data_IF_546549279772
#
_entry.id   IF_546549279772
#
_cell.length_a   1.000
_cell.length_b   1.000
_cell.length_c   1.000
_cell.angle_alpha   90.00
_cell.angle_beta   90.00
_cell.angle_gamma   90.00
#
_symmetry.space_group_name_H-M   'P 1'
#
loop_
_entity.id
_entity.type
_entity.pdbx_description
1 polymer ?
#
# COMPACT_ATOMS: atom_id res chain seq x y z
N UNK A 1 -2.09 22.09 -10.19
CA UNK A 1 -1.33 21.00 -8.91
C UNK A 1 -0.94 19.68 -9.94
N UNK A 2 -0.01 18.76 -10.36
CA UNK A 2 -0.31 18.01 -10.61
C UNK A 2 0.04 16.98 -10.02
N UNK A 3 -0.23 15.36 -10.17
CA UNK A 3 -0.59 14.52 -9.28
C UNK A 3 0.48 13.10 -10.38
N UNK A 4 0.73 12.19 -9.85
CA UNK A 4 1.42 10.78 -10.18
C UNK A 4 0.02 10.24 -10.97
N UNK A 5 0.22 9.69 -11.64
CA UNK A 5 -0.57 8.41 -12.52
C UNK A 5 -0.05 7.36 -12.87
N UNK A 6 -0.30 6.24 -12.55
CA UNK A 6 0.06 4.99 -12.93
C UNK A 6 -0.55 4.38 -13.88
N UNK A 7 0.38 4.05 -15.25
CA UNK A 7 -0.05 3.05 -16.46
C UNK A 7 -0.02 2.14 -16.08
N UNK A 8 -1.05 1.27 -16.57
CA UNK A 8 -1.39 0.10 -16.71
C UNK A 8 -1.54 -0.63 -17.73
N UNK A 9 -0.59 -1.77 -18.16
CA UNK A 9 -0.98 -2.17 -19.43
C UNK A 9 -0.81 -4.15 -18.93
N UNK A 10 -2.00 -5.06 -19.15
CA UNK A 10 -1.77 -6.32 -18.92
C UNK A 10 -1.75 -6.43 -17.05
N UNK A 11 -2.32 -5.66 -16.84
CA UNK A 11 -2.25 -5.75 -15.17
C UNK A 11 -1.16 -5.21 -14.02
N UNK A 12 -0.35 -4.77 -15.68
CA UNK A 12 1.08 -4.26 -14.48
C UNK A 12 1.20 -2.89 -14.88
N UNK A 13 2.26 -1.99 -14.04
CA UNK A 13 2.49 -0.93 -14.18
C UNK A 13 3.59 -0.35 -15.36
N UNK A 14 3.47 0.01 -15.90
CA UNK A 14 4.30 -0.03 -17.07
C UNK A 14 5.18 1.36 -17.00
N UNK A 15 4.34 2.36 -16.66
CA UNK A 15 5.03 3.74 -16.49
C UNK A 15 4.47 4.54 -15.45
N UNK A 16 5.13 5.87 -14.85
CA UNK A 16 4.50 6.72 -14.13
C UNK A 16 4.38 8.20 -14.25
N UNK A 17 3.67 8.08 -15.02
CA UNK A 17 3.29 9.51 -14.99
C UNK A 17 2.67 10.90 -14.55
N UNK A 18 3.41 11.86 -15.14
CA UNK A 18 3.09 13.11 -14.31
C UNK A 18 1.78 13.97 -15.10
N UNK A 19 0.91 13.91 -14.09
CA UNK A 19 -0.80 14.48 -14.82
C UNK A 19 -0.96 15.78 -14.16
N UNK A 20 -1.75 16.28 -15.10
CA UNK A 20 -2.82 17.61 -14.38
C UNK A 20 -3.20 16.76 -13.12
N UNK A 21 -3.58 17.24 -12.31
CA UNK A 21 -4.76 17.54 -11.24
C UNK A 21 -6.74 17.14 -11.65
N UNK A 22 -6.71 17.83 -12.81
CA UNK A 22 -7.72 17.39 -13.52
C UNK A 22 -7.91 16.21 -14.48
N UNK A 23 -6.94 15.39 -14.56
CA UNK A 23 -6.77 14.20 -15.38
C UNK A 23 -7.52 13.16 -14.83
N UNK A 24 -8.80 12.88 -15.09
CA UNK A 24 -9.18 11.54 -14.75
C UNK A 24 -8.57 10.38 -14.83
N UNK A 25 -8.96 9.35 -13.81
CA UNK A 25 -8.64 7.93 -13.96
C UNK A 25 -9.35 7.50 -14.83
N UNK A 26 -9.13 6.45 -15.49
CA UNK A 26 -9.16 5.38 -16.62
C UNK A 26 -9.34 3.80 -16.36
N UNK A 27 -9.16 3.17 -17.15
CA UNK A 27 -8.88 1.48 -16.87
C UNK A 27 -7.37 1.12 -16.78
N UNK A 28 -6.53 1.98 -17.86
CA UNK A 28 -5.43 2.62 -18.06
C UNK A 28 -4.44 3.16 -17.45
N UNK A 29 -5.11 4.10 -16.17
CA UNK A 29 -4.62 5.18 -16.26
C UNK A 29 -4.85 5.52 -14.35
N UNK A 30 -4.44 5.03 -13.60
CA UNK A 30 -4.95 5.10 -11.84
C UNK A 30 -4.34 5.89 -10.99
N UNK A 31 -4.83 6.89 -10.50
CA UNK A 31 -3.83 7.42 -9.51
C UNK A 31 -3.57 6.53 -8.35
N UNK A 32 -2.28 6.65 -7.70
CA UNK A 32 -1.83 5.77 -6.81
C UNK A 32 -2.17 5.90 -5.53
N UNK A 33 -2.45 7.86 -5.38
CA UNK A 33 -2.30 8.53 -4.04
C UNK A 33 -0.75 8.79 -3.43
N UNK A 34 -1.33 7.96 -1.76
CA UNK A 34 0.21 8.19 -1.04
C UNK A 34 0.46 6.78 -1.20
N UNK A 35 0.47 5.42 -2.23
CA UNK A 35 0.82 4.28 -2.53
C UNK A 35 2.74 4.78 -3.26
N UNK A 36 3.41 3.67 -2.33
CA UNK A 36 5.26 4.44 -2.92
C UNK A 36 4.72 3.11 -4.18
N UNK A 37 4.34 3.09 -5.06
CA UNK A 37 3.91 2.41 -6.58
C UNK A 37 5.23 2.63 -7.22
N UNK A 38 5.71 1.81 -8.11
CA UNK A 38 6.92 1.78 -9.03
C UNK A 38 6.40 0.72 -10.41
N UNK A 39 6.99 1.26 -11.32
CA UNK A 39 7.15 0.36 -12.13
C UNK A 39 6.93 -0.93 -12.08
N UNK A 40 6.45 -2.09 -12.45
CA UNK A 40 6.93 -4.01 -12.85
C UNK A 40 5.76 -4.36 -11.33
N UNK A 41 5.48 -3.04 -10.36
CA UNK A 41 4.10 -3.45 -9.55
C UNK A 41 2.59 -4.05 -10.53
N UNK A 42 1.79 -5.05 -9.82
CA UNK A 42 0.50 -4.91 -10.75
C UNK A 42 -0.44 -4.68 -9.65
N UNK A 43 -1.68 -4.14 -10.72
CA UNK A 43 -2.56 -3.61 -10.53
C UNK A 43 -3.75 -4.96 -11.02
N UNK A 44 -4.56 -4.92 -9.53
CA UNK A 44 -5.98 -6.07 -9.75
C UNK A 44 -6.58 -5.39 -8.56
N UNK A 45 -7.84 -5.97 -8.77
CA UNK A 45 -9.55 -5.51 -8.02
C UNK A 45 -8.85 -4.56 -7.41
N UNK A 46 -8.90 -2.77 -7.81
CA UNK A 46 -8.37 -1.64 -6.95
C UNK A 46 -7.05 -1.62 -6.44
N UNK A 47 -6.35 -2.34 -6.59
CA UNK A 47 -4.75 -2.34 -5.73
C UNK A 47 -3.76 -2.26 -6.06
N UNK A 48 -2.61 -2.37 -6.01
CA UNK A 48 -1.56 -2.79 -6.26
C UNK A 48 -0.87 -3.36 -5.50
N UNK A 49 0.49 -4.07 -6.26
CA UNK A 49 1.03 -5.08 -5.60
C UNK A 49 2.44 -5.05 -6.05
N UNK A 50 3.45 -5.76 -5.04
CA UNK A 50 4.51 -5.60 -5.35
C UNK A 50 4.93 -7.19 -4.77
N UNK A 51 5.72 -7.87 -5.69
CA UNK A 51 5.76 -9.53 -5.05
C UNK A 51 4.99 -10.27 -4.76
N UNK A 52 3.45 -9.84 -5.17
CA UNK A 52 2.22 -10.09 -4.46
C UNK A 52 1.62 -10.04 -3.49
N UNK A 53 2.27 -8.91 -3.05
CA UNK A 53 2.22 -7.99 -1.29
C UNK A 53 1.73 -6.79 -2.01
N UNK A 54 0.34 -6.63 -1.29
CA UNK A 54 -0.45 -5.47 -1.67
C UNK A 54 0.82 -4.37 -1.13
N UNK A 55 0.63 -2.87 -1.63
CA UNK A 55 1.20 -1.92 -1.42
C UNK A 55 0.47 -1.11 -0.87
N UNK A 56 1.02 -0.91 0.29
CA UNK A 56 0.38 0.04 1.69
C UNK A 56 0.73 1.46 1.40
N UNK A 57 -0.05 2.31 1.93
CA UNK A 57 1.01 3.72 2.34
C UNK A 57 1.65 3.38 3.59
N UNK A 58 2.29 4.37 3.57
CA UNK A 58 3.62 4.48 4.54
C UNK A 58 3.11 4.65 6.21
N UNK A 59 1.58 4.89 6.10
CA UNK A 59 0.59 5.35 7.60
C UNK A 59 0.25 3.43 7.80
N UNK A 60 -0.70 3.11 7.08
CA UNK A 60 -0.98 1.83 6.88
C UNK A 60 -0.20 0.75 7.40
N UNK A 61 1.63 1.03 6.46
CA UNK A 61 2.40 0.01 6.93
C UNK A 61 2.95 0.06 8.50
N UNK A 62 2.64 1.55 8.78
CA UNK A 62 3.32 1.53 10.45
C UNK A 62 2.20 1.19 11.14
N UNK A 63 0.91 1.44 11.23
CA UNK A 63 0.12 0.45 11.82
C UNK A 63 0.11 -0.84 11.95
N UNK A 64 0.34 -1.40 10.41
CA UNK A 64 -0.10 -2.95 10.37
C UNK A 64 1.31 -3.56 11.76
N UNK A 65 2.46 -2.80 11.75
CA UNK A 65 3.87 -3.02 12.65
C UNK A 65 3.45 -2.74 13.95
N UNK A 66 2.82 -1.90 14.23
CA UNK A 66 2.46 -1.73 15.53
C UNK A 66 1.32 -2.31 16.21
N UNK A 67 0.42 -3.47 15.25
CA UNK A 67 -0.77 -4.18 15.86
C UNK A 67 0.23 -5.05 15.64
N UNK A 68 1.13 -5.54 14.93
CA UNK A 68 2.06 -7.07 15.49
C UNK A 68 2.87 -6.81 16.24
N UNK A 69 3.16 -5.48 16.70
CA UNK A 69 4.13 -5.79 17.87
C UNK A 69 3.30 -5.78 19.26
N UNK A 70 2.18 -4.94 19.02
CA UNK A 70 1.06 -4.81 20.38
C UNK A 70 0.69 -6.21 20.99
N UNK A 71 0.36 -7.19 19.65
CA UNK A 71 -0.17 -8.22 19.81
C UNK A 71 1.12 -9.39 20.26
N UNK A 72 2.42 -9.06 20.01
CA UNK A 72 3.57 -9.68 20.52
C UNK A 72 3.62 -9.45 21.98
N UNK A 73 3.62 -8.61 22.10
CA UNK A 73 3.80 -7.65 23.77
C UNK A 73 2.77 -8.43 24.94
N UNK A 74 1.42 -8.11 23.90
CA UNK A 74 0.55 -9.05 24.93
C UNK A 74 0.80 -10.04 24.61
N UNK A 75 1.14 -11.27 23.68
CA UNK A 75 1.77 -12.47 24.06
C UNK A 75 3.01 -12.83 25.17
N UNK A 76 4.10 -11.85 25.31
CA UNK A 76 4.87 -12.15 26.24
C UNK A 76 4.37 -11.79 27.57
N UNK A 77 3.89 -10.77 27.68
CA UNK A 77 2.56 -10.05 29.08
C UNK A 77 2.00 -11.48 29.53
N UNK A 78 1.55 -11.85 28.82
CA UNK A 78 0.65 -13.17 29.62
C UNK A 78 1.34 -14.32 29.09
N UNK A 79 2.33 -14.83 28.71
CA UNK A 79 3.18 -15.60 29.14
C UNK A 79 4.26 -15.37 30.25
N UNK A 80 4.61 -14.26 30.84
CA UNK A 80 5.20 -13.48 32.13
C UNK A 80 4.03 -13.40 32.96
N UNK A 81 3.10 -13.69 32.74
CA UNK A 81 2.02 -13.62 34.06
C UNK A 81 1.94 -12.19 34.43
N UNK A 82 2.13 -11.04 33.73
CA UNK A 82 2.30 -9.74 34.11
C UNK A 82 0.98 -9.25 34.04
N UNK A 83 -0.17 -10.28 33.64
CA UNK A 83 -1.53 -9.34 33.28
C UNK A 83 -2.18 -9.90 34.03
N UNK A 84 -1.73 -11.06 35.14
CA UNK A 84 -2.45 -11.63 36.05
C UNK A 84 -2.87 -10.91 37.17
N UNK A 85 -3.42 -10.02 37.73
CA UNK A 85 -4.64 -9.33 38.87
C UNK A 85 -5.47 -10.48 39.48
#
# INVERSE_FOLDING_TARGET
MAKSMALIENSTVTNMLWCSASEPETDALINPADRPVAIGDTYSDGKFYRDGVQILTLLEEAQKKNTEYESALTEIETALGVNNA
#
